data_IF_223584049183
#
_entry.id   IF_223584049183
#
_cell.length_a   1.000
_cell.length_b   1.000
_cell.length_c   1.000
_cell.angle_alpha   90.00
_cell.angle_beta   90.00
_cell.angle_gamma   90.00
#
_symmetry.space_group_name_H-M   'P 1'
#
loop_
_entity.id
_entity.type
_entity.pdbx_description
1 polymer ?
#
# COMPACT_ATOMS: atom_id res chain seq x y z
N UNK A 1 35.41 -11.42 37.40
CA UNK A 1 33.92 -11.16 36.76
C UNK A 1 33.43 -10.73 37.76
N UNK A 2 33.32 -9.00 36.93
CA UNK A 2 32.14 -8.21 37.51
C UNK A 2 31.25 -8.39 36.65
N UNK A 3 30.22 -9.19 37.45
CA UNK A 3 28.53 -9.16 37.17
C UNK A 3 28.25 -7.89 36.92
N UNK A 4 27.71 -7.27 35.37
CA UNK A 4 27.14 -6.11 34.92
C UNK A 4 26.25 -6.31 36.00
N UNK A 5 25.36 -5.13 36.43
CA UNK A 5 24.44 -4.43 37.68
C UNK A 5 22.78 -4.99 36.40
N UNK A 6 22.24 -5.46 37.06
CA UNK A 6 21.20 -6.03 36.92
C UNK A 6 20.55 -4.58 35.64
N UNK A 7 20.44 -3.74 36.48
CA UNK A 7 19.81 -2.36 35.95
C UNK A 7 20.52 -2.18 34.58
N UNK A 8 21.91 -2.08 34.36
CA UNK A 8 22.58 -2.04 33.16
C UNK A 8 22.25 -2.64 31.99
N UNK A 9 22.28 -4.02 32.48
CA UNK A 9 21.19 -5.13 31.34
C UNK A 9 19.99 -5.20 30.98
N UNK A 10 19.48 -4.38 31.80
CA UNK A 10 17.98 -3.94 31.65
C UNK A 10 17.71 -2.52 30.92
N UNK A 11 18.69 -1.86 31.44
CA UNK A 11 18.64 -0.47 30.47
C UNK A 11 19.13 -0.70 28.90
N UNK A 12 20.11 -1.91 28.86
CA UNK A 12 20.59 -2.52 27.24
C UNK A 12 19.32 -2.70 26.82
N UNK A 13 18.55 -3.41 27.74
CA UNK A 13 17.21 -4.85 26.93
C UNK A 13 16.45 -3.49 26.24
N UNK A 14 15.79 -2.24 27.44
CA UNK A 14 14.95 -1.21 26.90
C UNK A 14 15.41 -0.96 25.41
N UNK A 15 16.70 -0.08 25.52
CA UNK A 15 17.19 -0.08 24.27
C UNK A 15 17.19 -1.00 23.11
N UNK A 16 17.66 -1.68 23.32
CA UNK A 16 17.24 -2.42 22.11
C UNK A 16 15.91 -3.25 21.54
N UNK A 17 14.86 -2.97 22.66
CA UNK A 17 13.65 -3.22 22.22
C UNK A 17 12.71 -1.94 21.73
N UNK A 18 13.32 -0.61 21.95
CA UNK A 18 13.44 0.79 21.59
C UNK A 18 13.90 0.63 20.04
N UNK A 19 14.77 0.02 19.86
CA UNK A 19 15.62 0.10 18.45
C UNK A 19 14.79 -1.37 17.68
N UNK A 20 14.26 -1.98 17.98
CA UNK A 20 13.65 -3.06 17.35
C UNK A 20 12.70 -2.15 16.85
N UNK A 21 11.35 -1.18 18.10
CA UNK A 21 10.18 -1.36 17.76
C UNK A 21 10.30 -0.19 16.04
N UNK A 22 11.60 1.00 16.33
CA UNK A 22 11.67 1.82 15.24
C UNK A 22 12.02 1.28 14.25
N UNK A 23 12.70 0.07 13.96
CA UNK A 23 13.14 -0.61 12.70
C UNK A 23 11.41 -1.57 12.10
N UNK A 24 10.70 -1.95 13.12
CA UNK A 24 9.63 -2.57 12.91
C UNK A 24 8.55 -1.07 11.88
N UNK A 25 8.55 -0.15 12.58
CA UNK A 25 7.89 1.04 12.06
C UNK A 25 8.36 1.23 11.11
N UNK A 26 9.95 1.19 10.60
CA UNK A 26 10.14 2.03 9.26
C UNK A 26 9.81 0.92 8.06
N UNK A 27 10.18 -0.71 8.82
CA UNK A 27 9.68 -1.53 7.77
C UNK A 27 8.73 -1.13 6.99
N UNK A 28 7.48 -1.10 8.39
CA UNK A 28 5.92 -0.98 7.41
C UNK A 28 5.55 0.19 6.60
N UNK A 29 6.97 1.23 6.79
CA UNK A 29 6.54 2.32 5.98
C UNK A 29 6.78 2.35 5.02
N UNK A 30 8.21 1.49 4.68
CA UNK A 30 8.67 0.79 3.34
C UNK A 30 7.76 0.23 2.65
N UNK A 31 7.28 -0.74 3.57
CA UNK A 31 6.04 -1.40 3.05
C UNK A 31 4.80 -1.06 2.27
N UNK A 32 4.76 0.16 2.96
CA UNK A 32 3.28 1.01 2.49
C UNK A 32 3.62 1.33 1.43
N UNK A 33 5.29 2.07 1.19
CA UNK A 33 5.73 3.17 0.18
C UNK A 33 5.69 2.18 -1.31
N UNK A 34 5.89 0.90 -0.87
CA UNK A 34 5.91 -0.05 -1.89
C UNK A 34 4.67 -0.71 -2.42
N UNK A 35 3.96 -0.98 -1.92
CA UNK A 35 2.38 -1.12 -2.17
C UNK A 35 2.01 -0.06 -2.74
N UNK A 36 2.03 1.07 -2.56
CA UNK A 36 1.32 2.40 -3.34
C UNK A 36 2.27 2.75 -4.59
N UNK A 37 3.21 2.10 -4.75
CA UNK A 37 4.06 2.40 -6.59
C UNK A 37 3.66 1.35 -7.00
N UNK A 38 3.18 0.09 -6.26
CA UNK A 38 2.68 -1.27 -7.34
C UNK A 38 1.15 -0.60 -7.64
N UNK A 39 0.45 0.31 -6.88
CA UNK A 39 -1.04 0.29 -7.40
C UNK A 39 -0.74 1.48 -7.74
N UNK A 40 -0.07 2.23 -7.91
CA UNK A 40 0.37 3.51 -8.99
C UNK A 40 0.69 2.99 -10.19
N UNK A 41 1.80 1.98 -10.20
CA UNK A 41 1.56 1.28 -11.73
C UNK A 41 0.51 0.74 -11.97
N UNK A 42 -0.62 -0.22 -11.28
CA UNK A 42 -1.48 -0.53 -11.76
C UNK A 42 -2.75 0.71 -12.50
N UNK A 43 -2.65 1.45 -11.65
CA UNK A 43 -3.73 2.54 -12.05
C UNK A 43 -3.33 3.11 -13.34
N UNK A 44 -2.11 3.70 -13.46
CA UNK A 44 -1.50 4.20 -14.61
C UNK A 44 -2.18 3.74 -16.05
N UNK A 45 -1.32 1.77 -16.06
CA UNK A 45 -1.93 0.64 -16.85
C UNK A 45 -3.32 0.85 -17.11
N UNK A 46 -4.56 1.12 -16.04
CA UNK A 46 -5.51 0.86 -16.03
C UNK A 46 -6.18 2.24 -17.03
N UNK A 47 -5.54 3.38 -16.75
CA UNK A 47 -6.10 4.80 -16.93
C UNK A 47 -5.70 4.74 -18.50
N UNK A 48 -4.54 4.36 -19.24
CA UNK A 48 -4.34 4.29 -20.39
C UNK A 48 -4.99 3.56 -20.85
N UNK A 49 -5.30 2.34 -20.77
CA UNK A 49 -6.38 1.34 -21.41
C UNK A 49 -7.74 1.71 -21.50
N UNK A 50 -8.29 2.39 -20.48
CA UNK A 50 -9.84 2.76 -20.73
C UNK A 50 -9.90 4.37 -21.03
N UNK A 51 -8.90 4.90 -21.31
CA UNK A 51 -8.23 5.84 -22.14
C UNK A 51 -8.71 5.29 -24.00
N UNK A 52 -7.74 4.02 -24.26
CA UNK A 52 -7.44 3.96 -25.49
C UNK A 52 -8.88 3.04 -25.80
N UNK A 53 -9.70 2.83 -25.31
CA UNK A 53 -11.06 2.32 -25.50
C UNK A 53 -12.27 3.51 -25.61
N UNK A 54 -12.49 4.12 -24.64
CA UNK A 54 -12.91 5.71 -24.75
C UNK A 54 -12.69 6.25 -25.95
N UNK A 55 -11.46 6.30 -26.66
CA UNK A 55 -10.97 6.77 -27.78
C UNK A 55 -11.96 6.16 -28.93
N UNK A 56 -12.03 5.21 -28.82
CA UNK A 56 -13.33 4.64 -29.69
C UNK A 56 -14.43 5.05 -29.81
N UNK A 57 -15.22 5.60 -31.22
CA UNK A 57 -16.42 6.08 -30.53
C UNK A 57 -17.74 4.92 -30.47
N UNK A 58 -18.65 5.21 -28.97
CA UNK A 58 -19.55 3.57 -28.83
C UNK A 58 -20.73 3.69 -29.97
N UNK A 59 -20.51 4.02 -30.54
CA UNK A 59 -21.80 3.54 -31.57
C UNK A 59 -21.00 2.59 -32.48
N UNK A 60 -19.21 2.27 -32.96
CA UNK A 60 -18.99 0.99 -32.94
C UNK A 60 -18.39 0.07 -31.96
N UNK A 61 -18.63 0.53 -30.41
CA UNK A 61 -18.74 -0.95 -29.80
C UNK A 61 -19.49 -1.60 -29.69
N UNK A 62 -19.05 -2.85 -29.56
CA UNK A 62 -19.34 -3.82 -29.55
C UNK A 62 -20.15 -4.30 -27.89
N UNK A 63 -21.06 -5.19 -27.63
CA UNK A 63 -21.82 -5.35 -25.99
C UNK A 63 -20.45 -5.81 -25.23
N UNK A 64 -19.26 -6.24 -26.02
CA UNK A 64 -18.78 -7.09 -25.13
C UNK A 64 -17.72 -6.19 -24.73
N UNK A 65 -17.52 -5.13 -25.75
CA UNK A 65 -16.78 -4.29 -25.43
C UNK A 65 -17.11 -3.46 -23.89
N UNK A 66 -18.08 -2.87 -23.84
CA UNK A 66 -18.81 -1.86 -22.87
C UNK A 66 -18.86 -3.12 -21.60
N UNK A 67 -18.68 -4.60 -21.47
CA UNK A 67 -18.47 -5.01 -20.75
C UNK A 67 -17.41 -5.04 -20.17
N UNK A 68 -16.28 -4.71 -21.11
CA UNK A 68 -14.94 -5.01 -20.43
C UNK A 68 -14.37 -3.44 -20.04
N UNK A 69 -14.53 -2.46 -20.90
CA UNK A 69 -14.63 -1.14 -20.26
C UNK A 69 -14.99 -1.06 -18.25
N UNK A 70 -16.59 -1.71 -18.48
CA UNK A 70 -17.42 -1.73 -17.13
C UNK A 70 -16.20 -2.87 -16.09
N UNK A 71 -15.82 -3.74 -16.42
CA UNK A 71 -14.93 -4.51 -15.45
C UNK A 71 -13.58 -3.44 -15.28
N UNK A 72 -12.79 -2.64 -16.22
CA UNK A 72 -11.79 -2.07 -15.99
C UNK A 72 -11.97 -0.95 -15.04
N UNK A 73 -13.40 -0.45 -15.13
CA UNK A 73 -13.58 0.76 -13.93
C UNK A 73 -13.88 -0.08 -12.72
N UNK A 74 -14.41 -1.20 -12.75
CA UNK A 74 -14.71 -1.99 -11.18
C UNK A 74 -13.24 -2.33 -10.74
N UNK A 75 -12.50 -2.43 -11.83
CA UNK A 75 -10.91 -2.75 -10.72
C UNK A 75 -10.54 -1.55 -10.60
N UNK A 76 -10.68 -0.29 -11.28
CA UNK A 76 -9.88 0.81 -10.55
C UNK A 76 -10.60 1.62 -9.35
N UNK A 77 -11.72 1.40 -9.42
CA UNK A 77 -12.20 1.37 -7.93
C UNK A 77 -11.81 0.41 -7.03
N UNK A 78 -11.47 -1.02 -7.14
CA UNK A 78 -10.76 -1.99 -6.61
C UNK A 78 -9.18 -0.89 -5.81
N UNK A 79 -8.45 -0.86 -6.54
CA UNK A 79 -7.20 -0.11 -6.83
C UNK A 79 -7.80 1.41 -5.46
N UNK A 80 -8.17 2.05 -6.02
CA UNK A 80 -8.86 2.77 -5.20
C UNK A 80 -8.99 2.41 -3.62
N UNK A 81 -9.61 1.25 -3.49
CA UNK A 81 -10.62 0.81 -2.07
C UNK A 81 -9.06 0.14 -1.46
N UNK A 82 -8.01 -0.08 -2.15
CA UNK A 82 -6.66 -0.87 -1.43
C UNK A 82 -5.39 0.76 -1.07
N UNK A 83 -5.48 1.57 -1.84
CA UNK A 83 -5.36 2.94 -1.09
C UNK A 83 -5.40 3.29 0.10
N UNK A 84 -7.24 2.98 -0.06
CA UNK A 84 -7.50 3.49 0.96
C UNK A 84 -7.35 2.46 2.35
N UNK A 85 -7.75 1.66 2.43
CA UNK A 85 -7.11 0.46 3.25
C UNK A 85 -5.43 0.24 3.84
N UNK A 86 -4.28 0.68 3.05
CA UNK A 86 -3.17 0.79 3.25
C UNK A 86 -2.79 2.31 4.22
N UNK A 87 -4.00 3.34 3.80
CA UNK A 87 -3.83 4.62 4.66
C UNK A 87 -4.32 3.95 5.90
N UNK A 88 -5.27 3.38 6.00
CA UNK A 88 -6.10 2.83 7.35
C UNK A 88 -5.06 2.01 8.26
N UNK A 89 -4.53 1.42 7.95
CA UNK A 89 -3.68 0.60 8.25
C UNK A 89 -2.21 1.45 9.03
N UNK A 90 -1.91 2.43 8.51
CA UNK A 90 -0.63 3.09 8.34
C UNK A 90 -1.08 4.17 9.86
N UNK A 91 -2.93 4.73 9.84
CA UNK A 91 -3.37 5.56 10.90
C UNK A 91 -2.95 4.67 11.97
N UNK A 92 -3.63 3.19 12.04
CA UNK A 92 -3.76 2.42 13.23
C UNK A 92 -2.35 1.89 13.63
N UNK A 93 -1.66 2.00 13.26
CA UNK A 93 0.05 1.79 13.75
C UNK A 93 0.68 2.91 14.26
N UNK A 94 0.08 4.17 13.60
CA UNK A 94 0.16 5.94 14.17
C UNK A 94 0.26 5.37 15.35
N UNK A 95 -1.26 4.88 15.60
CA UNK A 95 -2.10 5.24 17.06
C UNK A 95 -1.58 3.57 17.92
N UNK A 96 -0.21 3.19 17.40
CA UNK A 96 -0.40 2.18 18.30
C UNK A 96 0.97 2.59 19.18
#
# INVERSE_FOLDING_TARGET
>A
EEAVPEQDLMAQWFSLVNEKNALVRFESELMAQAWELELEDRHSHLEQEIRTRLAVDDSKKSEEDRKVEALLLEEMLEVVEQRDAIVAWLEDERLK
#
